data_IF_578157293872
#
_entry.id   IF_578157293872
#
_cell.length_a   1.000
_cell.length_b   1.000
_cell.length_c   1.000
_cell.angle_alpha   90.00
_cell.angle_beta   90.00
_cell.angle_gamma   90.00
#
_symmetry.space_group_name_H-M   'P 1'
#
loop_
_entity.id
_entity.type
_entity.pdbx_description
1 polymer ?
#
# COMPACT_ATOMS: atom_id res chain seq x y z
N UNK A 1 -11.30 0.41 0.50
CA UNK A 1 -10.15 0.40 1.61
C UNK A 1 -9.88 1.66 1.12
N UNK A 2 -8.86 2.11 2.23
CA UNK A 2 -7.88 3.52 2.41
C UNK A 2 -6.75 3.18 2.57
N UNK A 3 -5.46 3.27 2.11
CA UNK A 3 -4.21 3.50 2.56
C UNK A 3 -3.94 4.26 3.63
N UNK A 4 -3.01 3.27 4.64
CA UNK A 4 -2.28 4.44 5.96
C UNK A 4 -0.56 4.34 5.36
N UNK A 5 -0.66 3.02 5.32
CA UNK A 5 0.99 2.92 5.03
C UNK A 5 1.26 1.57 3.94
N UNK A 6 2.32 1.67 3.13
CA UNK A 6 2.95 0.60 2.34
C UNK A 6 4.16 0.75 2.01
N UNK A 7 4.80 -0.99 2.30
CA UNK A 7 6.05 -0.88 2.50
C UNK A 7 6.27 -1.59 1.20
N UNK A 8 7.15 -1.83 0.25
CA UNK A 8 7.36 -2.41 -1.07
C UNK A 8 8.64 -3.11 -1.11
N UNK A 9 9.22 -4.38 -1.10
CA UNK A 9 10.74 -4.32 -1.39
C UNK A 9 10.34 -5.90 -2.82
N UNK A 10 11.05 -5.38 -3.27
CA UNK A 10 11.44 -6.08 -4.81
C UNK A 10 10.93 -6.29 -5.67
N UNK A 11 9.71 -5.53 -5.77
CA UNK A 11 8.45 -5.62 -6.85
C UNK A 11 8.59 -4.58 -7.86
N UNK A 12 8.90 -4.51 -8.77
CA UNK A 12 9.36 -3.75 -10.33
C UNK A 12 10.49 -3.45 -10.14
N UNK A 13 10.66 -1.50 -9.46
CA UNK A 13 12.11 -1.07 -9.40
C UNK A 13 12.12 -0.85 -7.41
N UNK A 14 11.05 -1.26 -6.89
CA UNK A 14 11.36 -0.74 -5.32
C UNK A 14 12.03 -1.43 -4.88
N UNK A 15 12.64 -0.70 -4.04
CA UNK A 15 13.76 -1.71 -2.92
C UNK A 15 14.03 -0.80 -1.32
N UNK A 16 13.05 -1.70 -0.72
CA UNK A 16 12.69 -1.11 0.42
C UNK A 16 12.52 0.19 0.82
N UNK A 17 11.01 0.48 0.05
CA UNK A 17 10.65 1.63 -0.66
C UNK A 17 8.92 1.34 0.30
N UNK A 18 9.26 2.85 1.34
CA UNK A 18 8.00 3.23 2.28
C UNK A 18 7.14 4.10 1.78
N UNK A 19 5.77 4.33 1.66
CA UNK A 19 4.82 5.11 1.67
C UNK A 19 3.84 5.24 2.64
N UNK A 20 3.84 6.37 3.57
CA UNK A 20 2.91 7.33 4.69
C UNK A 20 2.26 7.73 4.20
N UNK A 21 0.84 7.58 4.01
CA UNK A 21 -0.21 8.54 3.81
C UNK A 21 -0.86 8.99 4.86
N UNK A 22 -0.29 9.00 6.38
CA UNK A 22 -0.91 9.07 7.05
C UNK A 22 -0.40 11.06 7.41
N UNK A 23 -0.95 11.45 7.94
CA UNK A 23 -0.30 12.78 9.08
C UNK A 23 -0.49 12.87 10.27
N UNK A 24 1.14 13.14 11.55
CA UNK A 24 0.97 12.99 12.26
C UNK A 24 -0.21 14.28 13.17
N UNK A 25 -0.62 15.23 12.72
CA UNK A 25 -1.63 16.22 13.20
C UNK A 25 -1.99 16.66 11.99
N UNK A 26 -3.34 17.38 12.49
CA UNK A 26 -4.47 17.73 11.74
C UNK A 26 -3.86 18.89 10.86
N UNK A 27 -4.42 19.16 9.77
CA UNK A 27 -3.36 20.34 9.00
C UNK A 27 -4.67 21.65 9.74
N UNK A 28 -4.02 22.60 9.58
CA UNK A 28 -4.87 23.78 10.08
C UNK A 28 -4.77 24.56 9.06
N UNK A 29 -5.72 24.94 8.32
CA UNK A 29 -6.12 25.65 6.82
C UNK A 29 -5.96 24.50 5.78
N UNK A 30 -6.70 23.98 5.75
CA UNK A 30 -6.26 22.81 4.81
C UNK A 30 -7.34 23.21 3.30
N UNK A 31 -6.62 23.45 2.13
CA UNK A 31 -7.96 24.21 1.57
C UNK A 31 -8.24 22.85 0.61
N UNK A 32 -7.83 21.71 0.92
CA UNK A 32 -9.13 20.35 0.81
C UNK A 32 -10.04 20.16 1.90
N UNK A 33 -11.36 20.50 1.24
CA UNK A 33 -11.81 19.91 2.36
C UNK A 33 -12.29 18.70 2.89
N UNK A 34 -12.70 18.45 3.78
CA UNK A 34 -12.97 17.06 4.03
C UNK A 34 -11.58 15.71 4.01
N UNK A 35 -10.67 16.71 4.16
CA UNK A 35 -9.29 15.68 4.68
C UNK A 35 -9.42 14.97 6.30
N UNK A 36 -10.38 14.48 6.23
CA UNK A 36 -10.81 13.96 7.80
C UNK A 36 -11.82 12.55 7.27
N UNK A 37 -11.67 11.23 8.21
CA UNK A 37 -12.39 10.24 8.29
C UNK A 37 -13.60 10.58 9.59
N UNK A 38 -14.68 11.28 8.85
CA UNK A 38 -15.51 11.30 10.00
C UNK A 38 -15.79 10.31 11.22
N UNK A 39 -15.57 8.93 10.90
CA UNK A 39 -15.79 8.51 11.40
C UNK A 39 -13.99 7.53 12.44
N UNK A 40 -13.23 8.15 11.82
CA UNK A 40 -12.13 8.20 12.58
C UNK A 40 -11.42 9.40 12.42
N UNK A 41 -11.75 9.74 13.93
CA UNK A 41 -11.44 11.12 14.46
C UNK A 41 -9.92 11.83 14.28
N UNK A 42 -8.89 10.53 14.75
CA UNK A 42 -7.87 10.26 15.61
C UNK A 42 -7.09 9.88 13.96
N UNK A 43 -7.30 9.66 13.24
CA UNK A 43 -6.67 9.35 11.62
C UNK A 43 -6.50 10.46 10.87
N UNK A 44 -5.55 11.02 10.54
CA UNK A 44 -5.46 12.17 9.53
C UNK A 44 -4.58 11.36 8.57
N UNK A 45 -5.28 11.37 7.12
CA UNK A 45 -4.62 10.82 6.04
C UNK A 45 -4.26 11.87 5.00
N UNK A 46 -3.84 11.16 3.94
CA UNK A 46 -3.58 12.19 2.84
C UNK A 46 -4.81 11.61 1.72
N UNK A 47 -5.92 12.46 1.53
CA UNK A 47 -7.26 11.99 0.47
C UNK A 47 -6.72 12.38 -0.78
N UNK A 48 -5.89 12.91 -0.84
CA UNK A 48 -5.10 13.22 -2.34
C UNK A 48 -3.20 12.94 -2.03
N UNK A 49 -3.15 12.05 -3.20
CA UNK A 49 -1.58 12.30 -3.14
C UNK A 49 -1.18 12.42 -4.64
N UNK A 50 -0.24 13.24 -4.60
CA UNK A 50 0.24 13.87 -6.19
C UNK A 50 1.39 12.98 -6.24
N UNK A 51 2.21 12.42 -6.91
CA UNK A 51 3.15 11.50 -7.27
C UNK A 51 4.22 12.17 -8.47
N UNK A 52 4.96 13.12 -8.44
CA UNK A 52 5.55 14.06 -9.51
C UNK A 52 7.29 13.08 -9.03
N UNK A 53 7.59 13.25 -10.66
CA UNK A 53 8.99 12.84 -10.66
C UNK A 53 9.28 12.27 -12.46
N UNK A 54 10.69 12.76 -12.37
CA UNK A 54 11.04 11.97 -13.76
C UNK A 54 10.44 10.84 -14.49
N UNK A 55 10.38 10.82 -15.78
CA UNK A 55 10.24 9.62 -16.97
C UNK A 55 10.35 7.81 -16.11
N UNK A 56 9.84 6.96 -16.42
CA UNK A 56 10.37 5.96 -15.57
C UNK A 56 11.02 5.74 -14.04
N UNK A 57 10.43 6.85 -13.48
CA UNK A 57 10.78 6.94 -12.09
C UNK A 57 10.08 5.90 -11.34
N UNK A 58 9.10 4.96 -11.19
CA UNK A 58 8.37 4.02 -10.80
C UNK A 58 6.71 4.69 -10.64
N UNK A 59 6.26 5.78 -11.21
CA UNK A 59 5.09 6.37 -11.10
C UNK A 59 3.98 5.00 -11.26
N UNK A 60 4.36 5.01 -12.82
CA UNK A 60 3.63 3.84 -13.17
C UNK A 60 3.36 2.38 -12.25
N UNK A 61 4.31 1.90 -11.93
CA UNK A 61 4.77 0.98 -11.14
C UNK A 61 4.47 0.78 -9.48
N UNK A 62 4.04 2.61 -9.45
CA UNK A 62 3.61 2.87 -8.00
C UNK A 62 1.52 2.24 -8.08
N UNK A 63 1.41 2.60 -9.02
CA UNK A 63 0.26 2.96 -9.02
C UNK A 63 -0.46 1.10 -9.24
N UNK A 64 0.04 0.49 -10.29
CA UNK A 64 0.33 -1.16 -10.59
C UNK A 64 0.69 -2.15 -9.33
N UNK A 65 1.13 -1.66 -8.39
CA UNK A 65 1.41 -2.47 -6.92
C UNK A 65 0.34 -2.56 -6.61
N UNK A 66 -0.67 -0.81 -6.23
CA UNK A 66 -1.36 -0.47 -5.33
C UNK A 66 -2.59 -1.25 -5.86
N UNK A 67 -2.87 -1.51 -7.41
CA UNK A 67 -4.03 -1.91 -7.94
C UNK A 67 -4.16 -3.72 -7.74
N UNK A 68 -2.55 -4.11 -8.12
CA UNK A 68 -2.59 -5.43 -7.57
C UNK A 68 -2.68 -5.79 -5.97
N UNK A 69 -2.17 -5.12 -5.07
CA UNK A 69 -2.85 -5.13 -3.76
C UNK A 69 -4.55 -4.83 -3.32
N UNK A 70 -4.89 -4.03 -4.28
CA UNK A 70 -6.64 -3.77 -3.79
C UNK A 70 -7.23 -5.51 -4.91
N UNK A 71 -6.81 -5.63 -5.71
CA UNK A 71 -7.27 -6.78 -6.37
C UNK A 71 -6.70 -8.59 -5.50
N UNK A 72 -5.75 -8.14 -5.00
CA UNK A 72 -5.45 -9.14 -3.85
C UNK A 72 -5.96 -9.29 -2.69
N UNK A 73 -6.66 -8.40 -2.11
CA UNK A 73 -7.51 -8.04 -1.25
C UNK A 73 -9.19 -8.64 -1.22
N UNK A 74 -8.83 -8.25 -2.50
CA UNK A 74 -10.19 -8.73 -2.87
C UNK A 74 -10.82 -10.37 -3.65
N UNK A 75 -9.41 -10.98 -2.59
CA UNK A 75 -9.42 -12.59 -3.62
C UNK A 75 -8.92 -13.15 -4.41
N UNK A 76 -8.41 -11.87 -5.50
CA UNK A 76 -8.25 -12.46 -6.95
C UNK A 76 -6.14 -12.73 -6.67
N UNK A 77 -5.32 -13.78 -7.16
CA UNK A 77 -3.98 -13.58 -6.83
C UNK A 77 -3.12 -13.07 -7.38
N UNK A 78 -2.09 -12.72 -7.39
CA UNK A 78 -0.78 -11.45 -7.79
C UNK A 78 -0.85 -12.75 -9.02
N UNK A 79 -0.93 -12.16 -10.22
CA UNK A 79 -0.58 -12.50 -11.55
C UNK A 79 0.63 -12.51 -11.85
N UNK A 80 1.71 -13.55 -12.69
CA UNK A 80 2.82 -13.48 -13.07
C UNK A 80 3.60 -12.83 -12.00
N UNK A 81 3.87 -13.10 -11.15
CA UNK A 81 4.38 -13.00 -9.78
C UNK A 81 6.02 -12.89 -10.13
N UNK A 82 6.56 -13.87 -10.97
CA UNK A 82 7.46 -13.71 -11.39
C UNK A 82 8.50 -12.81 -12.42
N UNK A 83 7.57 -12.10 -13.41
CA UNK A 83 7.91 -10.99 -13.83
C UNK A 83 7.76 -9.81 -13.01
N UNK A 84 6.91 -9.39 -12.05
CA UNK A 84 7.01 -8.45 -11.24
C UNK A 84 8.26 -8.46 -10.10
N UNK A 85 8.67 -9.39 -10.05
CA UNK A 85 9.95 -9.35 -9.01
C UNK A 85 11.29 -8.84 -9.86
N UNK A 86 11.55 -8.25 -9.22
CA UNK A 86 13.00 -7.24 -9.38
C UNK A 86 14.27 -8.21 -9.83
N UNK A 87 14.88 -8.79 -8.09
CA UNK A 87 15.97 -9.82 -8.62
C UNK A 87 14.96 -10.92 -7.96
N UNK A 88 15.94 -11.96 -9.01
CA UNK A 88 14.82 -13.43 -9.20
C UNK A 88 15.18 -13.85 -8.49
N UNK A 89 16.53 -13.64 -7.35
CA UNK A 89 17.11 -14.62 -6.53
C UNK A 89 16.93 -14.73 -4.91
N UNK A 90 16.28 -12.98 -4.54
CA UNK A 90 15.74 -12.94 -3.72
C UNK A 90 13.98 -12.74 -3.93
N UNK A 91 13.19 -12.93 -2.18
CA UNK A 91 11.83 -12.68 -2.70
C UNK A 91 11.70 -11.14 -2.70
N UNK A 92 9.70 -11.09 -3.21
CA UNK A 92 9.57 -9.87 -2.98
C UNK A 92 8.45 -10.04 -1.67
N UNK A 93 8.04 -8.42 -1.31
CA UNK A 93 7.32 -8.25 -0.28
C UNK A 93 6.65 -6.87 -0.23
N UNK A 94 5.09 -7.29 -0.05
CA UNK A 94 4.52 -5.57 0.09
C UNK A 94 3.70 -5.98 1.93
N UNK A 95 3.45 -4.90 2.36
CA UNK A 95 3.33 -4.78 4.00
C UNK A 95 2.50 -3.76 3.85
N UNK A 96 0.99 -3.79 4.00
CA UNK A 96 -0.07 -2.53 3.66
C UNK A 96 -0.62 -2.57 4.91
N UNK A 97 -0.63 -1.19 5.73
CA UNK A 97 -1.68 -1.20 6.51
C UNK A 97 -3.21 -0.19 6.14
N UNK A 98 -3.66 -0.62 6.40
CA UNK A 98 -5.09 0.44 5.68
C UNK A 98 -6.43 -0.44 6.10
N UNK A 99 -7.34 0.83 6.29
CA UNK A 99 -8.87 1.12 6.46
C UNK A 99 -10.01 0.52 5.85
N UNK A 100 -10.86 -0.26 6.15
CA UNK A 100 -12.08 -0.77 5.67
C UNK A 100 -13.24 0.08 6.11
N UNK A 101 -13.71 1.40 5.59
CA UNK A 101 -14.28 2.29 6.42
C UNK A 101 -15.59 1.47 6.55
N UNK A 102 -16.64 0.60 5.89
CA UNK A 102 -17.41 -0.13 6.11
C UNK A 102 -17.46 -0.96 7.65
N UNK A 103 -16.11 -1.24 8.21
CA UNK A 103 -16.13 -1.79 9.49
C UNK A 103 -15.15 -1.14 10.04
N UNK A 104 -15.11 -0.03 9.93
CA UNK A 104 -14.36 0.60 10.95
C UNK A 104 -12.73 0.32 11.79
N UNK A 105 -12.55 -1.08 10.82
CA UNK A 105 -11.11 -1.71 11.26
C UNK A 105 -10.03 -0.91 10.77
N UNK A 106 -8.75 -0.92 11.74
CA UNK A 106 -7.48 -1.23 10.89
C UNK A 106 -7.24 -2.30 10.68
N UNK A 107 -6.39 -2.68 9.54
CA UNK A 107 -5.85 -3.98 9.01
C UNK A 107 -4.17 -3.71 8.94
N UNK A 108 -3.68 -4.86 9.14
CA UNK A 108 -2.36 -4.52 8.60
C UNK A 108 -2.27 -6.25 7.81
N UNK A 109 -1.65 -6.31 6.30
CA UNK A 109 -1.29 -7.26 6.00
C UNK A 109 0.03 -7.14 5.24
N UNK A 110 0.77 -7.88 5.50
CA UNK A 110 1.92 -8.49 4.93
C UNK A 110 1.97 -9.96 3.90
N UNK A 111 2.47 -9.71 2.84
CA UNK A 111 2.63 -10.92 1.44
C UNK A 111 3.89 -11.18 0.67
N UNK A 112 5.00 -12.19 0.99
CA UNK A 112 6.00 -12.35 0.70
C UNK A 112 5.72 -13.23 -0.14
N UNK A 113 6.81 -13.53 -1.33
CA UNK A 113 6.60 -13.88 -2.39
C UNK A 113 7.62 -14.67 -3.01
N UNK A 114 7.89 -16.00 -3.78
CA UNK A 114 9.31 -15.75 -4.72
C UNK A 114 8.67 -16.24 -5.90
N UNK A 115 9.45 -17.05 -6.85
CA UNK A 115 9.19 -17.05 -7.81
C UNK A 115 8.64 -18.31 -8.34
N UNK A 116 7.77 -18.92 -7.33
CA UNK A 116 6.92 -20.23 -7.44
C UNK A 116 5.22 -19.02 -7.07
N UNK A 117 5.30 -17.74 -6.27
CA UNK A 117 4.12 -17.26 -6.13
C UNK A 117 4.27 -16.82 -4.83
N UNK A 118 3.17 -16.78 -3.95
CA UNK A 118 3.34 -16.58 -2.39
C UNK A 118 3.78 -17.73 -1.18
N UNK A 119 4.48 -17.45 -0.66
CA UNK A 119 5.38 -17.99 0.26
C UNK A 119 5.20 -17.56 1.75
N UNK A 120 4.69 -17.05 2.03
CA UNK A 120 4.30 -16.01 3.07
C UNK A 120 3.28 -14.99 3.27
N UNK A 121 2.04 -14.78 4.00
CA UNK A 121 1.36 -14.09 4.66
C UNK A 121 0.93 -14.09 5.86
N UNK A 122 0.74 -12.86 6.35
CA UNK A 122 0.52 -12.72 7.57
C UNK A 122 -0.70 -11.44 7.68
N UNK A 123 -1.91 -11.89 8.61
CA UNK A 123 -2.88 -10.29 8.30
C UNK A 123 -3.00 -10.63 10.03
N UNK A 124 -3.34 -9.46 10.17
CA UNK A 124 -3.81 -8.86 11.34
C UNK A 124 -4.28 -7.61 11.62
N UNK A 125 -5.60 -7.77 12.71
CA UNK A 125 -6.35 -6.68 13.34
C UNK A 125 -5.33 -5.80 14.21
N UNK A 126 -5.75 -4.28 13.56
CA UNK A 126 -4.23 -3.56 14.30
C UNK A 126 -5.44 -2.53 15.16
N UNK A 127 -5.35 -2.92 16.92
CA UNK A 127 -6.09 -2.39 17.86
C UNK A 127 -5.47 -1.45 18.01
#
# INVERSE_FOLDING_TARGET
MIFLKLKIDNFYMFKDTEIDFTYPKKIKNSTIEGEYLAEFPNINYKKVCIFMGANASGKTSLGRIMCEINNYLAGRPVEDTPSKICDKDSNASFEVTYITPETKEIHQLKAEFDKNGLFFESYHLVG
#
